data_IF_862573527045
#
_entry.id   IF_862573527045
#
_cell.length_a   1.000
_cell.length_b   1.000
_cell.length_c   1.000
_cell.angle_alpha   90.00
_cell.angle_beta   90.00
_cell.angle_gamma   90.00
#
_symmetry.space_group_name_H-M   'P 1'
#
loop_
_entity.id
_entity.type
_entity.pdbx_description
1 polymer ?
#
# COMPACT_ATOMS: atom_id res chain seq x y z
N UNK A 1 -1.15 0.13 23.80
CA UNK A 1 -0.23 -1.11 23.75
C UNK A 1 1.20 -0.10 24.02
N UNK A 2 1.15 0.60 23.26
CA UNK A 2 2.59 1.36 23.04
C UNK A 2 3.30 2.66 23.78
N UNK A 3 2.08 3.18 24.50
CA UNK A 3 2.71 4.23 26.00
C UNK A 3 2.80 2.91 27.08
N UNK A 4 2.74 1.42 27.29
CA UNK A 4 3.23 0.76 28.24
C UNK A 4 4.36 0.09 27.75
N UNK A 5 4.71 0.35 26.24
CA UNK A 5 5.67 -0.76 26.01
C UNK A 5 6.93 0.66 25.74
N UNK A 6 6.58 1.65 25.59
CA UNK A 6 7.81 2.42 26.16
C UNK A 6 8.07 2.83 27.79
N UNK A 7 6.62 3.18 28.26
CA UNK A 7 7.14 3.36 29.66
C UNK A 7 5.90 2.95 30.38
N UNK A 8 6.42 1.62 31.21
CA UNK A 8 5.15 0.74 31.87
C UNK A 8 5.22 1.43 33.24
N UNK A 9 5.58 2.55 33.57
CA UNK A 9 5.35 3.27 34.39
C UNK A 9 4.26 4.28 34.90
N UNK A 10 3.76 4.36 33.64
CA UNK A 10 2.78 5.40 32.85
C UNK A 10 1.49 5.17 33.02
N UNK A 11 0.76 5.60 34.12
CA UNK A 11 -0.54 5.25 34.29
C UNK A 11 -1.35 6.05 32.86
N UNK A 12 -2.30 5.33 31.98
CA UNK A 12 -2.78 5.69 30.94
C UNK A 12 -4.66 5.99 31.49
N UNK A 13 -4.41 7.09 31.29
CA UNK A 13 -6.17 7.39 31.38
C UNK A 13 -6.55 7.56 30.22
N UNK A 14 -7.61 7.11 30.36
CA UNK A 14 -8.76 7.29 28.69
C UNK A 14 -10.00 7.61 28.89
N UNK A 15 -10.25 8.55 28.99
CA UNK A 15 -11.31 9.64 29.67
C UNK A 15 -13.44 8.63 28.81
N UNK A 16 -12.83 9.17 27.53
CA UNK A 16 -13.82 8.28 26.45
C UNK A 16 -13.69 7.00 26.72
N UNK A 17 -13.76 6.06 27.14
CA UNK A 17 -13.80 5.06 27.54
C UNK A 17 -15.09 4.31 28.57
N UNK A 18 -14.30 5.38 29.53
CA UNK A 18 -15.07 5.83 31.34
C UNK A 18 -15.74 6.90 31.36
N UNK A 19 -16.34 7.71 30.54
CA UNK A 19 -17.27 8.47 30.73
C UNK A 19 -18.41 8.29 30.24
N UNK A 20 -19.20 9.12 31.12
CA UNK A 20 -20.70 8.76 30.76
C UNK A 20 -21.66 9.20 29.88
N UNK A 21 -20.89 9.70 28.70
CA UNK A 21 -21.73 10.12 27.48
C UNK A 21 -21.64 8.98 26.53
N UNK A 22 -22.90 8.70 26.04
CA UNK A 22 -23.14 7.05 25.04
C UNK A 22 -23.47 7.76 23.84
N UNK A 23 -23.17 9.11 23.16
CA UNK A 23 -23.03 9.76 21.99
C UNK A 23 -22.61 10.85 22.03
N UNK A 24 -22.59 11.29 20.07
CA UNK A 24 -21.54 12.64 19.71
C UNK A 24 -22.40 13.37 20.57
N UNK A 25 -23.81 13.29 19.77
CA UNK A 25 -24.44 14.36 19.93
C UNK A 25 -24.76 15.11 21.80
N UNK A 26 -24.66 13.69 22.68
CA UNK A 26 -24.52 14.19 23.91
C UNK A 26 -23.27 14.84 24.61
N UNK A 27 -22.22 14.43 23.77
CA UNK A 27 -20.66 15.17 23.55
C UNK A 27 -20.91 16.78 23.23
N UNK A 28 -21.76 17.10 21.98
CA UNK A 28 -21.79 18.21 21.68
C UNK A 28 -22.79 18.95 22.91
N UNK A 29 -23.61 18.56 22.75
CA UNK A 29 -24.76 19.15 23.87
C UNK A 29 -23.60 19.56 25.38
N UNK A 30 -22.73 18.52 25.74
CA UNK A 30 -22.28 19.02 27.26
C UNK A 30 -20.73 19.77 26.62
N UNK A 31 -20.70 20.08 25.80
CA UNK A 31 -20.00 20.80 25.61
C UNK A 31 -20.24 22.69 24.84
N UNK A 32 -22.44 22.46 24.38
CA UNK A 32 -22.67 23.56 24.41
C UNK A 32 -23.38 24.07 25.96
N UNK A 33 -23.47 23.62 27.06
CA UNK A 33 -23.73 23.81 27.99
C UNK A 33 -22.80 24.32 28.89
N UNK A 34 -21.25 23.85 28.92
CA UNK A 34 -20.51 24.83 29.02
C UNK A 34 -19.78 25.68 28.48
N UNK A 35 -20.01 25.95 27.17
CA UNK A 35 -19.85 27.17 26.40
C UNK A 35 -17.97 26.75 26.11
N UNK A 36 -17.89 25.18 25.46
CA UNK A 36 -16.91 24.72 24.61
C UNK A 36 -17.22 25.02 23.21
N UNK A 37 -16.09 25.79 22.64
CA UNK A 37 -16.56 25.97 21.57
C UNK A 37 -15.76 24.77 20.40
N UNK A 38 -16.37 23.82 20.09
CA UNK A 38 -16.74 22.57 18.78
C UNK A 38 -16.90 22.71 17.26
N UNK A 39 -15.78 22.39 16.45
CA UNK A 39 -16.13 22.59 15.13
C UNK A 39 -17.12 21.94 14.15
N UNK A 40 -17.17 20.71 14.95
CA UNK A 40 -18.37 19.83 14.77
C UNK A 40 -19.93 19.91 14.73
N UNK A 41 -21.01 20.21 14.22
CA UNK A 41 -22.19 20.46 13.73
C UNK A 41 -23.11 19.35 13.40
N UNK A 42 -24.26 19.37 13.90
CA UNK A 42 -24.88 18.48 12.71
C UNK A 42 -24.96 18.16 11.34
N UNK A 43 -24.67 19.28 11.16
CA UNK A 43 -25.00 19.28 9.35
C UNK A 43 -23.40 18.67 8.29
N UNK A 44 -22.52 18.96 9.30
CA UNK A 44 -21.08 17.89 9.08
C UNK A 44 -20.87 17.03 10.18
N UNK A 45 -21.65 16.08 9.36
CA UNK A 45 -21.44 14.80 10.75
C UNK A 45 -19.84 14.06 11.16
N UNK A 46 -19.02 14.01 9.56
CA UNK A 46 -17.94 13.39 9.14
C UNK A 46 -17.34 13.46 10.67
N UNK A 47 -16.60 11.98 11.35
CA UNK A 47 -15.27 12.06 12.14
C UNK A 47 -14.07 12.37 10.92
N UNK A 48 -13.16 13.30 11.02
CA UNK A 48 -12.02 13.24 10.23
C UNK A 48 -10.76 13.43 10.93
N UNK A 49 -9.90 12.20 10.36
CA UNK A 49 -8.72 12.18 11.11
C UNK A 49 -7.64 12.80 10.10
N UNK A 50 -6.91 13.69 10.07
CA UNK A 50 -5.72 13.86 8.88
C UNK A 50 -4.30 14.39 9.46
N UNK A 51 -3.35 13.85 8.50
CA UNK A 51 -2.10 13.83 8.89
C UNK A 51 -1.09 14.14 7.46
N UNK A 52 0.13 14.54 7.56
CA UNK A 52 0.58 14.31 6.19
C UNK A 52 0.72 13.77 5.19
N UNK A 53 0.22 12.39 5.71
CA UNK A 53 0.36 10.90 5.00
C UNK A 53 -1.09 10.68 4.70
N UNK A 54 -2.06 11.30 4.75
CA UNK A 54 -3.41 11.33 4.70
C UNK A 54 -4.60 11.51 5.22
N UNK A 55 -5.83 11.06 4.89
CA UNK A 55 -6.87 11.70 5.49
C UNK A 55 -7.76 10.18 5.68
N UNK A 56 -8.58 9.96 6.75
CA UNK A 56 -9.28 8.80 7.19
C UNK A 56 -10.85 9.89 7.04
N UNK A 57 -11.86 9.21 7.12
CA UNK A 57 -13.05 9.91 6.76
C UNK A 57 -14.36 9.27 7.31
N UNK A 58 -15.49 8.74 8.49
CA UNK A 58 -15.71 7.67 9.09
C UNK A 58 -17.07 8.78 9.66
N UNK A 59 -18.37 7.86 9.74
CA UNK A 59 -19.49 8.75 10.48
C UNK A 59 -20.40 9.50 9.55
N UNK A 60 -21.68 9.01 9.99
CA UNK A 60 -22.85 9.86 9.43
C UNK A 60 -23.22 8.72 7.93
N UNK A 61 -23.41 9.14 7.03
CA UNK A 61 -24.21 8.66 5.74
C UNK A 61 -23.23 7.47 5.09
N UNK A 62 -21.71 7.38 5.98
CA UNK A 62 -20.68 6.54 5.48
C UNK A 62 -20.54 5.23 5.95
N UNK A 63 -21.46 5.05 7.13
CA UNK A 63 -22.07 4.24 7.95
C UNK A 63 -22.50 3.08 7.33
N UNK A 64 -23.57 3.53 6.33
CA UNK A 64 -24.06 2.48 5.53
C UNK A 64 -23.49 2.29 3.79
N UNK A 65 -23.25 0.69 3.85
CA UNK A 65 -22.39 0.05 3.18
C UNK A 65 -22.96 0.64 1.51
N UNK A 66 -24.04 0.48 1.57
CA UNK A 66 -24.85 0.45 0.33
C UNK A 66 -25.04 1.98 0.17
N UNK A 67 -24.19 3.13 0.84
CA UNK A 67 -24.31 4.46 0.46
C UNK A 67 -23.38 5.05 -0.47
N UNK A 68 -23.08 5.71 -1.54
CA UNK A 68 -22.24 6.32 -2.52
C UNK A 68 -21.77 7.44 -1.54
N UNK A 69 -20.17 7.64 -1.04
CA UNK A 69 -19.80 8.65 -0.48
C UNK A 69 -19.79 9.76 -1.10
N UNK A 70 -20.77 10.73 -0.65
CA UNK A 70 -21.10 12.34 -1.41
C UNK A 70 -20.18 13.18 -1.77
N UNK A 71 -20.17 13.92 -2.34
CA UNK A 71 -18.62 14.96 -2.32
C UNK A 71 -18.25 15.59 -1.86
N UNK A 72 -19.24 15.86 -0.62
CA UNK A 72 -18.43 16.40 1.03
C UNK A 72 -17.41 15.79 1.57
N UNK A 73 -18.01 14.37 1.67
CA UNK A 73 -16.86 13.65 2.38
C UNK A 73 -15.27 13.49 1.66
N UNK A 74 -14.94 13.96 0.71
CA UNK A 74 -13.62 14.27 0.13
C UNK A 74 -12.92 15.86 0.69
N UNK A 75 -11.89 15.65 1.12
CA UNK A 75 -10.92 17.08 1.63
C UNK A 75 -10.11 17.50 0.92
N UNK A 76 -9.07 16.29 0.16
CA UNK A 76 -7.92 17.07 -0.30
C UNK A 76 -7.64 15.99 -1.73
N UNK A 77 -9.05 15.32 -2.14
CA UNK A 77 -8.99 14.76 -3.51
C UNK A 77 -10.23 15.50 -4.77
N UNK A 78 -9.56 15.69 -5.83
CA UNK A 78 -10.71 15.85 -6.96
C UNK A 78 -11.53 15.18 -7.49
N UNK A 79 -12.43 15.13 -7.40
CA UNK A 79 -13.72 13.97 -7.96
C UNK A 79 -12.93 13.23 -9.50
N UNK A 80 -12.77 11.73 -9.98
CA UNK A 80 -12.17 11.81 -11.13
C UNK A 80 -12.93 12.18 -12.12
N UNK A 81 -14.13 12.50 -12.17
CA UNK A 81 -15.11 12.75 -13.47
C UNK A 81 -14.65 14.65 -13.85
N UNK A 82 -14.10 15.21 -12.46
CA UNK A 82 -13.65 16.33 -12.29
C UNK A 82 -12.23 16.82 -12.60
N UNK A 83 -11.63 15.82 -12.61
CA UNK A 83 -10.23 16.49 -12.31
C UNK A 83 -9.44 16.16 -14.16
N UNK A 84 -8.62 17.00 -14.51
CA UNK A 84 -8.04 17.72 -15.57
C UNK A 84 -8.09 16.69 -16.49
N UNK A 85 -8.62 16.97 -17.78
CA UNK A 85 -8.64 15.88 -19.10
C UNK A 85 -7.41 15.53 -19.85
N UNK A 86 -6.23 16.08 -19.70
CA UNK A 86 -4.91 16.03 -19.88
C UNK A 86 -3.87 15.34 -18.65
N UNK A 87 -3.59 14.16 -18.81
CA UNK A 87 -2.56 13.35 -17.83
C UNK A 87 -1.62 14.19 -17.35
N UNK A 88 -1.30 13.84 -16.37
CA UNK A 88 -0.11 14.71 -15.88
C UNK A 88 1.18 13.70 -15.83
N UNK A 89 2.69 13.74 -16.14
CA UNK A 89 3.55 13.24 -15.97
C UNK A 89 4.70 13.32 -14.80
N UNK A 90 4.84 12.57 -14.32
CA UNK A 90 5.80 13.47 -12.67
C UNK A 90 6.88 11.68 -12.88
N UNK A 91 8.26 12.53 -12.58
CA UNK A 91 9.33 11.65 -12.02
C UNK A 91 9.79 11.66 -10.64
N UNK A 92 9.64 10.36 -10.20
CA UNK A 92 10.17 10.05 -8.55
C UNK A 92 11.44 9.77 -8.67
N UNK A 93 12.24 10.14 -7.57
CA UNK A 93 13.61 9.31 -7.81
C UNK A 93 13.96 9.12 -6.33
N UNK A 94 14.43 7.74 -6.23
CA UNK A 94 14.75 7.15 -4.84
C UNK A 94 16.20 6.51 -4.83
N UNK A 95 16.52 7.06 -3.67
CA UNK A 95 18.08 6.07 -3.54
C UNK A 95 18.08 5.57 -1.56
N UNK A 96 18.20 3.94 -2.12
CA UNK A 96 17.96 3.24 -1.40
C UNK A 96 16.92 2.92 -0.34
N UNK A 97 15.41 3.10 -1.58
CA UNK A 97 14.02 2.84 -1.00
C UNK A 97 13.55 4.03 -0.57
N UNK A 98 14.10 5.28 -0.63
CA UNK A 98 13.60 6.37 -0.08
C UNK A 98 13.19 7.45 -1.16
N UNK A 99 12.30 8.10 -1.32
CA UNK A 99 12.42 9.04 -2.63
C UNK A 99 12.65 10.46 -1.78
N UNK A 100 13.72 11.38 -2.68
CA UNK A 100 14.74 12.20 -2.92
C UNK A 100 14.57 12.86 -3.93
N UNK A 101 13.89 13.04 -4.56
CA UNK A 101 13.87 13.88 -5.88
C UNK A 101 12.14 14.05 -6.73
N UNK A 102 11.55 14.88 -6.91
CA UNK A 102 10.31 15.07 -7.85
C UNK A 102 10.58 16.10 -8.74
N UNK A 103 10.46 15.34 -10.06
CA UNK A 103 10.44 16.03 -11.67
C UNK A 103 12.06 16.27 -10.99
N UNK A 104 13.20 15.88 -11.08
CA UNK A 104 14.58 16.26 -11.28
C UNK A 104 14.97 17.50 -9.82
N UNK A 105 13.96 18.20 -9.17
CA UNK A 105 13.98 18.45 -7.82
C UNK A 105 14.17 18.11 -6.82
N UNK A 106 15.64 17.67 -5.93
CA UNK A 106 15.50 17.34 -5.01
C UNK A 106 14.94 18.11 -3.88
N UNK A 107 14.57 17.52 -2.64
CA UNK A 107 13.21 17.93 -1.99
C UNK A 107 13.48 17.45 -0.57
N UNK A 108 13.21 17.47 0.66
CA UNK A 108 13.06 17.11 2.00
C UNK A 108 11.75 15.94 1.78
N UNK A 109 11.51 15.31 2.67
CA UNK A 109 10.75 14.66 2.28
C UNK A 109 9.23 14.81 3.12
N UNK A 110 9.33 15.59 3.66
CA UNK A 110 7.91 16.39 4.32
C UNK A 110 7.49 17.11 2.32
N UNK A 111 8.19 17.80 2.42
CA UNK A 111 8.03 18.67 0.90
C UNK A 111 7.79 17.74 0.07
N UNK A 112 8.28 16.75 -0.73
CA UNK A 112 7.93 16.18 -1.54
C UNK A 112 6.51 15.69 -0.88
N UNK A 113 5.93 14.90 -0.41
CA UNK A 113 4.96 14.15 0.37
C UNK A 113 3.59 15.48 -0.03
N UNK A 114 4.02 16.63 0.51
CA UNK A 114 2.93 18.04 0.48
C UNK A 114 2.83 18.19 -1.38
N UNK A 115 3.82 18.24 -1.82
CA UNK A 115 3.69 18.27 -3.01
C UNK A 115 2.99 17.24 -4.13
N UNK A 116 3.38 16.08 -4.19
CA UNK A 116 3.03 15.12 -4.18
C UNK A 116 1.25 14.77 -3.89
N UNK A 117 1.03 15.02 -2.91
CA UNK A 117 -0.03 15.42 -2.38
C UNK A 117 -1.22 16.01 -3.01
N UNK A 118 -0.79 17.74 -3.82
CA UNK A 118 -1.17 18.72 -4.30
C UNK A 118 -1.62 17.99 -5.65
N UNK A 119 -0.41 17.30 -6.44
CA UNK A 119 -0.37 17.17 -7.65
C UNK A 119 -1.01 16.19 -7.68
N UNK A 120 -1.28 14.80 -6.99
CA UNK A 120 -1.77 14.01 -7.29
C UNK A 120 -3.18 13.37 -6.97
N UNK A 121 -3.73 14.56 -5.54
CA UNK A 121 -5.09 15.16 -5.24
C UNK A 121 -5.75 16.14 -6.12
N UNK A 122 -5.19 16.63 -7.43
CA UNK A 122 -5.92 17.51 -8.26
C UNK A 122 -6.26 16.40 -9.56
N UNK A 123 -5.56 15.37 -9.40
CA UNK A 123 -5.88 13.90 -10.20
C UNK A 123 -6.70 12.97 -10.19
N UNK A 124 -7.62 13.60 -8.67
CA UNK A 124 -8.44 12.29 -8.00
C UNK A 124 -7.74 10.89 -7.10
N UNK A 125 -6.62 11.08 -7.94
CA UNK A 125 -5.71 9.87 -7.24
C UNK A 125 -5.52 9.42 -5.37
N UNK A 126 -5.88 8.10 -5.06
CA UNK A 126 -5.71 8.07 -4.08
C UNK A 126 -7.15 7.96 -3.06
N UNK A 127 -8.11 7.43 -3.54
CA UNK A 127 -9.51 7.74 -2.83
C UNK A 127 -9.54 6.32 -2.80
N UNK A 128 -10.09 5.78 -1.45
CA UNK A 128 -10.20 4.36 -1.32
C UNK A 128 -11.49 4.43 -0.08
N UNK A 129 -12.34 3.42 -0.87
CA UNK A 129 -13.46 3.29 0.27
C UNK A 129 -13.52 1.24 0.97
N UNK A 130 -13.14 1.56 2.11
CA UNK A 130 -13.09 -0.06 2.84
C UNK A 130 -13.80 -0.30 3.72
N UNK A 131 -14.15 -1.31 4.11
CA UNK A 131 -14.93 -2.22 4.78
C UNK A 131 -13.62 -2.87 5.57
N UNK A 132 -13.26 -2.61 6.40
CA UNK A 132 -12.12 -3.25 7.10
C UNK A 132 -12.30 -4.12 8.10
N UNK A 133 -11.63 -5.08 8.84
CA UNK A 133 -11.38 -6.09 9.63
C UNK A 133 -11.03 -5.49 11.49
N UNK A 134 -10.94 -4.77 12.01
CA UNK A 134 -10.89 -4.18 13.09
C UNK A 134 -10.28 -4.98 14.05
N UNK A 135 -9.37 -4.98 14.52
CA UNK A 135 -8.44 -5.60 16.13
C UNK A 135 -9.36 -5.95 16.57
N UNK A 136 -10.53 -5.51 17.16
CA UNK A 136 -11.60 -5.51 18.00
C UNK A 136 -12.52 -6.26 17.85
N UNK A 137 -12.86 -7.20 16.87
CA UNK A 137 -13.41 -8.05 16.41
C UNK A 137 -14.90 -7.89 15.58
N UNK A 138 -14.37 -6.30 15.10
CA UNK A 138 -15.93 -6.02 14.27
C UNK A 138 -15.59 -5.32 12.74
N UNK A 139 -16.08 -5.01 12.12
CA UNK A 139 -16.14 -4.41 10.71
C UNK A 139 -16.36 -2.93 10.69
N UNK A 140 -15.44 -1.55 10.08
CA UNK A 140 -15.97 -0.79 10.04
C UNK A 140 -15.44 -0.36 8.27
N UNK A 141 -16.72 0.17 8.31
CA UNK A 141 -16.52 0.85 6.82
C UNK A 141 -15.64 2.78 6.88
N UNK A 142 -14.86 3.17 6.40
CA UNK A 142 -13.86 3.90 6.07
C UNK A 142 -13.79 4.90 4.74
N UNK A 143 -13.51 5.88 4.66
CA UNK A 143 -13.26 6.21 3.09
C UNK A 143 -11.93 6.83 3.34
N UNK A 144 -10.79 7.03 2.88
CA UNK A 144 -9.51 7.28 2.97
C UNK A 144 -9.23 8.29 1.34
N UNK A 145 -8.34 9.56 1.93
CA UNK A 145 -7.78 10.04 0.81
C UNK A 145 -5.73 9.73 1.12
N UNK A 146 -5.27 9.41 0.46
CA UNK A 146 -4.02 8.96 0.58
C UNK A 146 -3.02 9.39 -0.96
N UNK A 147 -3.27 10.60 -1.56
CA UNK A 147 -2.61 11.03 -2.60
C UNK A 147 -1.07 10.60 -3.30
N UNK A 148 -0.55 11.37 -1.91
CA UNK A 148 1.22 11.20 -2.38
C UNK A 148 1.44 9.46 -1.58
N UNK A 149 0.64 8.60 -0.69
CA UNK A 149 1.55 7.55 -0.78
C UNK A 149 0.73 6.38 -1.25
N UNK A 150 -0.57 6.83 -2.03
CA UNK A 150 -0.74 5.65 -3.32
C UNK A 150 0.20 5.84 -4.18
N UNK A 151 1.00 7.20 -4.94
CA UNK A 151 1.76 7.23 -5.30
C UNK A 151 3.15 6.61 -5.74
N UNK A 152 3.69 7.14 -3.92
CA UNK A 152 4.97 6.45 -3.48
C UNK A 152 4.87 4.91 -3.58
N UNK A 153 3.69 4.20 -3.15
CA UNK A 153 3.90 3.17 -3.18
C UNK A 153 3.88 2.05 -4.21
N UNK A 154 2.97 2.63 -5.52
CA UNK A 154 3.10 2.41 -6.47
C UNK A 154 4.64 2.66 -7.40
N UNK A 155 4.84 3.76 -7.50
CA UNK A 155 6.57 3.76 -8.07
C UNK A 155 7.35 3.20 -7.61
N UNK A 156 7.77 2.84 -6.14
CA UNK A 156 8.89 2.41 -5.29
C UNK A 156 8.45 0.70 -5.71
N UNK A 157 7.04 0.23 -5.87
CA UNK A 157 7.21 -1.17 -5.85
C UNK A 157 7.50 -1.22 -7.33
N UNK A 158 7.22 -0.19 -8.69
CA UNK A 158 7.72 -1.00 -9.99
C UNK A 158 9.30 -0.58 -9.77
N UNK A 159 9.88 0.01 -8.94
CA UNK A 159 11.46 0.40 -8.97
C UNK A 159 11.58 -1.18 -8.25
N UNK A 160 10.92 -1.54 -7.37
CA UNK A 160 11.97 -2.56 -6.83
C UNK A 160 11.54 -4.03 -7.89
N UNK A 161 10.36 -4.19 -8.74
CA UNK A 161 10.52 -5.32 -9.70
C UNK A 161 11.79 -5.14 -10.79
N UNK A 162 12.40 -4.03 -10.87
CA UNK A 162 13.48 -3.62 -11.61
C UNK A 162 14.70 -3.84 -10.88
N UNK A 163 15.01 -3.71 -9.28
CA UNK A 163 16.01 -4.03 -8.83
C UNK A 163 16.41 -5.20 -7.78
N UNK A 164 15.09 -5.51 -7.56
CA UNK A 164 14.74 -6.94 -6.79
C UNK A 164 15.04 -8.38 -7.51
N UNK A 165 16.15 -9.58 -7.00
CA UNK A 165 15.88 -10.58 -7.65
C UNK A 165 14.40 -11.14 -7.04
N UNK A 166 14.17 -12.09 -8.05
CA UNK A 166 12.89 -12.68 -7.68
C UNK A 166 12.14 -13.49 -6.61
N UNK A 167 13.31 -14.18 -6.40
CA UNK A 167 12.93 -14.65 -4.88
C UNK A 167 13.03 -13.38 -3.71
N UNK A 168 13.57 -12.82 -3.96
CA UNK A 168 13.81 -11.67 -2.86
C UNK A 168 12.24 -10.52 -2.45
N UNK A 169 11.92 -10.40 -3.96
CA UNK A 169 10.50 -9.40 -4.58
C UNK A 169 9.41 -10.49 -3.90
N UNK A 170 9.51 -12.00 -4.00
CA UNK A 170 8.64 -12.90 -3.93
C UNK A 170 8.57 -12.69 -2.11
N UNK A 171 9.55 -12.81 -1.55
CA UNK A 171 9.66 -13.14 0.20
C UNK A 171 9.07 -12.03 0.55
N UNK A 172 9.41 -10.87 0.03
CA UNK A 172 9.21 -9.74 0.36
C UNK A 172 8.25 -8.74 0.67
N UNK A 173 7.06 -9.44 -0.64
CA UNK A 173 5.61 -8.96 -0.36
C UNK A 173 4.98 -9.82 1.00
N UNK A 174 5.20 -10.98 1.39
CA UNK A 174 5.23 -11.49 2.41
C UNK A 174 4.75 -11.56 3.71
N UNK A 175 6.46 -10.74 3.88
CA UNK A 175 7.20 -9.61 4.80
C UNK A 175 6.02 -8.42 4.91
N UNK A 176 6.24 -7.76 4.01
CA UNK A 176 5.32 -6.75 3.48
C UNK A 176 3.66 -6.39 4.30
N UNK A 177 2.99 -7.76 4.03
CA UNK A 177 1.94 -7.50 4.43
C UNK A 177 1.52 -7.68 6.31
N UNK A 178 2.73 -8.88 6.20
CA UNK A 178 2.56 -9.27 7.64
C UNK A 178 3.63 -8.10 8.66
N UNK A 179 4.06 -7.09 8.17
CA UNK A 179 4.73 -5.43 8.58
C UNK A 179 2.90 -5.08 8.95
N UNK A 180 2.48 -4.95 7.60
CA UNK A 180 1.65 -3.65 7.44
C UNK A 180 0.59 -4.44 8.75
N UNK A 181 0.06 -5.59 8.61
CA UNK A 181 -0.87 -6.04 9.75
C UNK A 181 -0.27 -6.05 11.37
N UNK A 182 1.08 -5.93 11.78
CA UNK A 182 1.51 -5.38 12.88
C UNK A 182 1.49 -3.92 13.03
N UNK A 183 1.34 -3.42 12.55
CA UNK A 183 1.52 -1.95 12.66
C UNK A 183 -0.18 -1.69 12.77
N UNK A 184 -0.88 -2.34 11.69
CA UNK A 184 -2.21 -1.54 12.15
C UNK A 184 -2.80 -2.17 13.24
N UNK A 185 -2.00 -3.32 13.96
CA UNK A 185 -2.62 -4.07 15.31
C UNK A 185 -2.16 -3.41 16.63
N UNK A 186 -1.27 -2.03 16.44
CA UNK A 186 -0.84 -1.07 17.51
C UNK A 186 0.72 -1.82 17.95
N UNK A 187 1.20 -2.77 17.07
CA UNK A 187 2.51 -2.89 17.45
C UNK A 187 3.56 -3.10 16.42
N UNK A 188 3.87 -1.24 16.78
CA UNK A 188 5.08 -0.82 16.48
C UNK A 188 5.99 -0.73 17.51
N UNK A 189 6.39 -1.01 18.36
CA UNK A 189 7.45 -1.26 19.32
C UNK A 189 7.86 -2.82 19.46
N UNK A 190 6.87 -3.87 18.71
CA UNK A 190 7.50 -4.83 18.89
C UNK A 190 9.00 -5.55 18.32
N UNK A 191 9.28 -6.62 18.81
CA UNK A 191 10.64 -7.15 18.46
C UNK A 191 10.35 -7.29 16.95
N UNK A 192 9.20 -8.15 16.90
CA UNK A 192 9.06 -8.89 15.36
C UNK A 192 9.08 -7.54 14.64
N UNK A 193 8.32 -6.39 14.64
CA UNK A 193 8.73 -5.08 13.62
C UNK A 193 10.36 -4.44 13.35
N UNK A 194 11.02 -4.72 14.58
CA UNK A 194 12.27 -4.45 14.23
C UNK A 194 13.01 -5.69 13.14
N UNK A 195 12.51 -6.97 13.13
CA UNK A 195 13.39 -8.01 12.85
C UNK A 195 13.02 -7.35 11.18
N UNK A 196 11.66 -7.27 10.97
CA UNK A 196 11.34 -6.50 9.61
C UNK A 196 12.02 -5.82 9.38
N UNK A 197 12.35 -4.69 9.96
CA UNK A 197 12.87 -2.96 9.90
C UNK A 197 14.41 -3.48 9.20
N UNK A 198 14.96 -4.36 10.38
CA UNK A 198 16.42 -5.02 9.31
C UNK A 198 16.27 -5.88 8.09
N UNK A 199 15.22 -7.20 7.78
CA UNK A 199 14.76 -7.41 6.42
C UNK A 199 14.82 -6.33 5.27
N UNK A 200 13.93 -5.06 5.66
CA UNK A 200 13.66 -4.35 4.55
C UNK A 200 15.03 -3.18 4.07
N UNK A 201 15.31 -2.97 5.56
CA UNK A 201 16.54 -1.92 5.14
C UNK A 201 17.67 -3.02 4.38
N UNK A 202 17.74 -4.46 3.95
CA UNK A 202 18.70 -4.70 3.65
C UNK A 202 18.37 -5.06 2.35
N UNK A 203 17.37 -5.28 1.64
CA UNK A 203 16.30 -5.08 0.71
C UNK A 203 16.14 -4.01 0.05
N UNK A 204 16.31 -2.67 0.79
CA UNK A 204 16.33 -1.68 0.19
C UNK A 204 17.79 -1.00 -0.46
N UNK A 205 19.37 -1.40 -0.34
CA UNK A 205 20.26 -1.21 -0.50
C UNK A 205 20.47 -0.71 -1.85
N UNK A 206 19.59 -1.27 -3.07
CA UNK A 206 20.24 -0.98 -4.21
C UNK A 206 18.33 -0.71 -4.92
N UNK A 207 17.72 -0.51 -4.20
CA UNK A 207 16.61 -0.11 -4.48
C UNK A 207 16.84 1.73 -4.89
N UNK A 208 17.20 1.76 -5.87
CA UNK A 208 17.92 3.38 -6.04
C UNK A 208 17.45 3.37 -7.79
N UNK A 209 17.07 4.97 -8.21
CA UNK A 209 16.56 5.06 -9.36
C UNK A 209 15.36 5.53 -9.97
N UNK A 210 14.55 6.12 -11.14
CA UNK A 210 13.68 7.09 -11.40
C UNK A 210 13.03 5.78 -11.52
N UNK A 211 11.67 6.39 -11.12
CA UNK A 211 10.34 5.67 -11.80
C UNK A 211 9.57 7.56 -12.49
N UNK A 212 9.24 7.18 -13.67
CA UNK A 212 8.36 8.08 -14.37
C UNK A 212 6.99 7.24 -14.11
N UNK A 213 6.20 7.95 -13.77
CA UNK A 213 4.41 7.32 -13.43
C UNK A 213 3.31 8.72 -14.60
N UNK A 214 2.58 8.03 -14.43
CA UNK A 214 1.04 9.29 -15.23
C UNK A 214 0.17 9.12 -14.30
N UNK A 215 -0.13 10.33 -14.11
CA UNK A 215 -1.49 10.50 -13.38
C UNK A 215 -2.87 11.29 -14.30
N UNK A 216 -3.89 10.35 -14.15
CA UNK A 216 -4.78 10.60 -14.62
C UNK A 216 -6.73 10.02 -14.40
N UNK A 217 -7.12 11.09 -14.27
CA UNK A 217 -8.48 10.39 -13.87
C UNK A 217 -8.50 9.11 -12.53
N UNK A 218 -8.26 9.79 -11.45
CA UNK A 218 -7.98 8.75 -10.13
C UNK A 218 -6.83 7.89 -10.35
N UNK A 219 -6.21 7.53 -11.50
CA UNK A 219 -5.59 5.99 -11.89
C UNK A 219 -4.39 7.03 -11.40
N UNK A 220 -3.35 6.18 -11.04
CA UNK A 220 -1.47 6.30 -11.46
C UNK A 220 -1.32 5.10 -12.09
N UNK A 221 0.18 5.43 -13.28
CA UNK A 221 0.07 3.93 -14.11
C UNK A 221 1.65 4.27 -14.41
N UNK A 222 2.47 3.58 -14.33
CA UNK A 222 3.95 3.50 -14.77
C UNK A 222 4.43 3.80 -16.11
N UNK A 223 5.26 4.73 -16.77
CA UNK A 223 5.35 4.86 -18.01
C UNK A 223 6.57 5.08 -18.27
N UNK A 224 7.67 5.14 -17.85
CA UNK A 224 9.45 4.54 -17.32
C UNK A 224 9.85 4.26 -16.60
N UNK A 225 11.09 3.51 -16.13
CA UNK A 225 11.80 3.15 -14.81
C UNK A 225 13.50 3.04 -15.39
N UNK A 226 14.05 3.67 -14.61
CA UNK A 226 15.64 3.19 -14.72
C UNK A 226 16.19 3.38 -13.23
N UNK A 227 17.56 2.33 -13.40
CA UNK A 227 18.36 2.68 -12.40
C UNK A 227 19.61 1.83 -12.69
N UNK A 228 20.80 2.59 -12.07
CA UNK A 228 21.87 1.58 -12.18
C UNK A 228 21.99 0.48 -11.54
N UNK A 229 21.28 -0.18 -10.78
CA UNK A 229 21.14 -1.46 -10.34
C UNK A 229 20.06 -2.22 -11.09
N UNK A 230 19.70 -1.76 -11.99
CA UNK A 230 18.73 -2.73 -12.66
C UNK A 230 18.88 -4.13 -13.12
N UNK A 231 18.23 -4.87 -12.41
CA UNK A 231 18.19 -6.68 -12.96
C UNK A 231 18.02 -7.10 -14.27
N UNK A 232 16.91 -5.62 -15.18
CA UNK A 232 16.67 -6.40 -15.93
C UNK A 232 17.79 -5.93 -17.52
N UNK A 233 18.14 -6.85 -17.65
CA UNK A 233 19.21 -6.98 -18.51
C UNK A 233 19.09 -7.17 -20.40
N UNK A 234 18.48 -6.23 -20.82
CA UNK A 234 17.89 -5.87 -22.55
C UNK A 234 18.60 -7.43 -23.61
N UNK A 235 19.77 -7.44 -23.48
CA UNK A 235 20.70 -8.63 -24.09
C UNK A 235 19.97 -9.96 -23.72
N UNK A 236 19.74 -9.86 -22.76
CA UNK A 236 19.29 -11.47 -22.14
C UNK A 236 17.91 -11.44 -22.28
N UNK A 237 16.83 -10.48 -22.59
CA UNK A 237 15.59 -9.97 -22.98
C UNK A 237 15.34 -10.24 -24.74
N UNK A 238 16.22 -9.86 -25.29
CA UNK A 238 15.84 -9.09 -26.59
C UNK A 238 15.43 -10.43 -27.51
N UNK A 239 15.03 -10.28 -28.70
CA UNK A 239 15.26 -11.24 -29.53
C UNK A 239 15.42 -10.60 -31.08
N UNK A 240 16.32 -9.54 -30.64
CA UNK A 240 17.25 -9.22 -31.89
C UNK A 240 18.49 -9.54 -32.32
N UNK A 241 19.62 -8.85 -33.08
CA UNK A 241 20.69 -9.96 -32.94
C UNK A 241 21.98 -9.20 -32.28
N UNK A 242 21.37 -8.52 -30.87
CA UNK A 242 22.01 -8.30 -29.38
C UNK A 242 21.77 -9.49 -28.14
N UNK A 243 20.78 -10.69 -28.65
CA UNK A 243 20.18 -11.83 -28.12
C UNK A 243 21.57 -11.83 -27.39
N UNK A 244 22.01 -12.30 -26.18
CA UNK A 244 22.62 -12.85 -25.63
C UNK A 244 22.34 -14.29 -24.60
N UNK A 245 21.20 -14.46 -24.51
CA UNK A 245 20.46 -15.24 -24.12
C UNK A 245 20.93 -17.11 -24.62
N UNK A 246 21.59 -17.76 -23.82
CA UNK A 246 21.45 -19.24 -24.17
C UNK A 246 20.70 -20.00 -24.09
N UNK A 247 20.32 -20.42 -25.28
CA UNK A 247 18.74 -20.59 -25.94
C UNK A 247 19.05 -22.36 -25.68
N UNK A 248 19.85 -22.85 -25.91
CA UNK A 248 20.48 -24.68 -25.59
C UNK A 248 20.19 -24.84 -24.43
N UNK A 249 20.65 -23.71 -22.99
CA UNK A 249 20.37 -24.57 -21.87
C UNK A 249 19.17 -25.02 -21.62
N UNK A 250 18.23 -23.96 -22.00
CA UNK A 250 16.63 -24.61 -21.67
C UNK A 250 16.43 -26.08 -21.87
N UNK A 251 16.79 -26.80 -22.84
CA UNK A 251 16.54 -28.13 -22.91
C UNK A 251 16.83 -28.91 -21.72
N UNK A 252 18.22 -28.82 -21.11
CA UNK A 252 18.53 -29.52 -20.16
C UNK A 252 17.56 -29.12 -18.56
N UNK A 253 17.33 -27.67 -19.03
CA UNK A 253 16.48 -27.19 -17.49
C UNK A 253 15.34 -27.70 -17.67
N UNK A 254 14.50 -27.69 -18.79
CA UNK A 254 13.02 -28.16 -18.94
C UNK A 254 12.90 -29.68 -18.34
N UNK A 255 14.16 -30.23 -18.65
CA UNK A 255 14.53 -31.63 -18.47
C UNK A 255 14.23 -32.10 -17.01
N UNK A 256 15.15 -31.08 -16.23
CA UNK A 256 15.70 -31.36 -14.81
C UNK A 256 14.48 -30.80 -13.96
N UNK A 257 14.12 -29.35 -13.92
CA UNK A 257 13.21 -28.59 -13.67
C UNK A 257 11.94 -29.35 -13.45
N UNK A 258 11.43 -30.07 -14.99
CA UNK A 258 9.80 -30.76 -14.68
C UNK A 258 10.01 -31.40 -14.65
N UNK A 259 11.37 -33.02 -14.13
CA UNK A 259 11.05 -34.03 -13.70
C UNK A 259 10.47 -35.08 -12.29
N UNK A 260 9.68 -33.93 -11.70
CA UNK A 260 8.84 -34.55 -10.40
C UNK A 260 7.56 -34.49 -10.83
N UNK A 261 7.60 -33.18 -11.48
CA UNK A 261 5.97 -33.55 -12.35
C UNK A 261 5.95 -34.37 -13.54
N UNK A 262 6.65 -34.90 -14.30
CA UNK A 262 6.79 -36.00 -15.03
C UNK A 262 6.43 -37.58 -13.92
N UNK A 263 7.38 -37.30 -12.94
CA UNK A 263 7.28 -38.90 -12.19
C UNK A 263 5.69 -38.83 -11.41
N UNK A 264 5.53 -37.62 -10.99
CA UNK A 264 3.92 -37.65 -10.84
C UNK A 264 2.47 -38.53 -11.71
N UNK A 265 3.32 -37.85 -13.30
CA UNK A 265 1.77 -38.16 -14.27
C UNK A 265 2.14 -39.94 -14.78
N UNK A 266 3.40 -40.10 -14.02
CA UNK A 266 3.84 -41.62 -14.78
C UNK A 266 2.88 -42.46 -13.85
N UNK A 267 3.00 -42.35 -12.15
CA UNK A 267 2.02 -43.21 -11.44
C UNK A 267 1.06 -43.18 -11.34
N UNK A 268 0.60 -41.78 -11.90
CA UNK A 268 -1.15 -41.68 -11.97
C UNK A 268 -1.74 -41.87 -12.88
N UNK A 269 -0.94 -42.50 -14.14
CA UNK A 269 -1.43 -43.43 -15.55
C UNK A 269 -1.09 -44.77 -15.09
N UNK A 270 -0.05 -45.31 -13.88
CA UNK A 270 0.17 -46.94 -13.76
C UNK A 270 -1.06 -46.72 -12.48
N UNK A 271 -1.47 -46.23 -11.83
CA UNK A 271 -2.39 -46.54 -11.18
C UNK A 271 -3.69 -46.50 -11.45
N UNK A 272 -4.49 -45.20 -12.67
CA UNK A 272 -5.50 -45.65 -13.46
C UNK A 272 -5.51 -46.64 -14.30
N UNK A 273 -4.65 -46.89 -14.73
CA UNK A 273 -4.57 -48.53 -15.45
C UNK A 273 -5.13 -49.57 -14.53
N UNK A 274 -3.80 -49.50 -13.35
CA UNK A 274 -4.50 -50.46 -12.60
C UNK A 274 -6.19 -51.01 -12.00
N UNK A 275 -6.66 -49.61 -12.01
CA UNK A 275 -7.81 -49.22 -11.55
C UNK A 275 -9.20 -49.92 -12.62
N UNK A 276 -8.81 -49.72 -13.41
CA UNK A 276 -9.51 -50.00 -15.05
C UNK A 276 -9.20 -51.36 -14.97
N UNK A 277 -8.44 -52.14 -14.53
CA UNK A 277 -8.19 -53.59 -14.36
C UNK A 277 -8.49 -54.36 -13.34
N UNK A 278 -9.28 -53.71 -12.26
CA UNK A 278 -9.39 -54.61 -11.63
C UNK A 278 -11.19 -54.48 -11.45
N UNK A 279 -11.52 -53.42 -12.55
CA UNK A 279 -13.20 -53.75 -12.31
C UNK A 279 -13.51 -54.76 -13.57
N UNK A 280 -12.83 -55.56 -14.10
CA UNK A 280 -13.39 -56.75 -14.91
C UNK A 280 -13.38 -57.90 -13.74
#
# INVERSE_FOLDING_TARGET
VSVGALNPSLKVIAPVREWEFKSREEEIEYAKAHGIPVAATVKNPYSIDENLWGIAIECGVLEDPMAEPPADAYQITTAPEDAPATPEYIEIEFEAGVPVALNGAQMSGVELVEKLNEIAGAYGVGRVDLVENRLVGIKSREIYEAPAATVLHFAHTELERLTLEKSVAHYKTLIAEEYASLIYNGLWFSPLKQAFDAFVNETQKNVTGLVRVKLYKGTVSVVGRTSPYSLYDKSLATYTVEDSFEHKASEGFIKIFGLPLKTISRVQELNAVTEAGVKL
#
